data_IF_223323784818
#
_entry.id   IF_223323784818
#
_cell.length_a   1.000
_cell.length_b   1.000
_cell.length_c   1.000
_cell.angle_alpha   90.00
_cell.angle_beta   90.00
_cell.angle_gamma   90.00
#
_symmetry.space_group_name_H-M   'P 1'
#
loop_
_entity.id
_entity.type
_entity.pdbx_description
1 polymer ?
#
# COMPACT_ATOMS: atom_id res chain seq x y z
N UNK A 1 1.48 2.29 6.57
CA UNK A 1 2.89 1.58 5.74
C UNK A 1 4.13 1.82 6.87
N UNK A 2 4.37 0.81 7.48
CA UNK A 2 5.10 1.10 8.11
C UNK A 2 6.92 -0.18 7.70
N UNK A 3 8.10 0.27 7.34
CA UNK A 3 9.08 -0.64 6.68
C UNK A 3 9.82 -0.43 7.41
N UNK A 4 10.65 -1.62 8.04
CA UNK A 4 12.49 -1.75 8.66
C UNK A 4 12.72 -2.76 8.23
N UNK A 5 13.82 -3.00 7.69
CA UNK A 5 14.97 -3.49 7.09
C UNK A 5 14.94 -5.03 8.27
N UNK A 6 15.13 -5.95 7.54
CA UNK A 6 15.24 -7.30 8.45
C UNK A 6 16.78 -6.95 8.53
N UNK A 7 17.63 -7.17 9.90
CA UNK A 7 19.15 -6.76 10.59
C UNK A 7 19.40 -8.54 10.46
N UNK A 8 19.94 -8.66 9.89
CA UNK A 8 20.80 -10.85 10.16
C UNK A 8 21.27 -11.02 10.93
N UNK A 9 21.20 -10.70 12.17
CA UNK A 9 21.98 -11.35 13.81
C UNK A 9 21.45 -10.48 15.05
N UNK A 10 20.31 -10.35 15.03
CA UNK A 10 19.99 -10.33 16.76
C UNK A 10 18.57 -10.43 16.74
N UNK A 11 18.51 -11.36 17.51
CA UNK A 11 17.11 -11.43 18.54
C UNK A 11 16.75 -10.27 19.93
N UNK A 12 16.23 -9.10 18.83
CA UNK A 12 15.63 -8.05 19.58
C UNK A 12 14.34 -7.48 18.28
N UNK A 13 13.71 -7.49 19.11
CA UNK A 13 12.20 -7.03 18.07
C UNK A 13 12.47 -5.76 17.76
N UNK A 14 13.09 -5.86 16.57
CA UNK A 14 13.06 -4.26 15.70
C UNK A 14 11.88 -4.21 15.73
N UNK A 15 11.31 -2.32 16.11
CA UNK A 15 10.63 -1.86 16.30
C UNK A 15 9.23 -1.93 15.32
N UNK A 16 8.55 -2.89 16.09
CA UNK A 16 7.14 -3.76 15.50
C UNK A 16 6.01 -3.48 16.48
N UNK A 17 5.92 -2.77 17.19
CA UNK A 17 4.72 -2.42 17.74
C UNK A 17 4.20 -1.38 16.48
N UNK A 18 2.74 -1.93 16.04
CA UNK A 18 1.54 -1.26 15.45
C UNK A 18 1.97 -0.05 16.53
N UNK A 19 2.51 1.18 16.12
CA UNK A 19 2.43 2.26 16.76
C UNK A 19 0.78 2.68 17.12
N UNK A 20 0.26 3.58 18.31
CA UNK A 20 -0.73 3.59 18.66
C UNK A 20 -2.07 4.26 17.53
N UNK A 21 -1.35 4.78 16.47
CA UNK A 21 -1.66 5.24 15.16
C UNK A 21 -2.16 3.71 14.41
N UNK A 22 -1.23 3.14 13.99
CA UNK A 22 -1.78 1.83 13.36
C UNK A 22 -2.57 1.28 14.11
N UNK A 23 -2.95 0.80 15.22
CA UNK A 23 -3.71 -0.02 15.88
C UNK A 23 -4.79 0.57 15.44
N UNK A 24 -4.89 2.02 16.06
CA UNK A 24 -6.21 3.04 15.71
C UNK A 24 -7.16 2.35 14.33
N UNK A 25 -6.56 2.86 13.50
CA UNK A 25 -6.77 2.95 11.82
C UNK A 25 -7.03 1.63 11.66
N UNK A 26 -6.23 0.30 12.08
CA UNK A 26 -6.72 -1.22 11.77
C UNK A 26 -8.05 -1.58 12.45
N UNK A 27 -8.25 -0.59 13.62
CA UNK A 27 -9.90 -1.06 13.97
C UNK A 27 -10.83 -0.46 13.91
N UNK A 28 -10.39 0.66 13.11
CA UNK A 28 -11.36 1.72 12.23
C UNK A 28 -11.74 0.94 11.05
N UNK A 29 -10.69 0.49 10.23
CA UNK A 29 -10.83 -0.49 8.70
C UNK A 29 -11.76 -1.53 8.88
N UNK A 30 -11.20 -2.37 10.22
CA UNK A 30 -12.31 -3.48 10.49
C UNK A 30 -13.68 -3.21 10.79
N UNK A 31 -13.79 -1.81 11.68
CA UNK A 31 -15.64 -1.70 11.84
C UNK A 31 -16.02 -0.99 10.82
N UNK A 32 -15.40 -0.88 9.86
CA UNK A 32 -16.42 0.01 8.60
C UNK A 32 -16.47 -1.73 7.44
N UNK A 33 -15.98 -2.68 8.00
CA UNK A 33 -16.17 -3.82 6.78
C UNK A 33 -15.02 -4.15 6.03
N UNK A 34 -13.98 -3.24 6.44
CA UNK A 34 -12.96 -3.25 5.02
C UNK A 34 -11.53 -4.48 5.11
N UNK A 35 -11.31 -5.24 4.24
CA UNK A 35 -10.56 -5.68 4.18
C UNK A 35 -8.89 -5.25 4.03
N UNK A 36 -7.99 -5.61 5.15
CA UNK A 36 -7.07 -5.07 5.54
C UNK A 36 -6.06 -6.00 5.21
N UNK A 37 -5.21 -5.58 4.26
CA UNK A 37 -3.89 -5.99 3.50
C UNK A 37 -2.68 -5.30 4.12
N UNK A 38 -1.90 -5.67 4.70
CA UNK A 38 -0.42 -5.53 5.24
C UNK A 38 0.72 -5.60 4.46
N UNK A 39 1.63 -4.36 4.29
CA UNK A 39 2.63 -4.60 3.71
C UNK A 39 4.19 -4.52 4.76
N UNK A 40 4.60 -5.52 5.29
CA UNK A 40 5.60 -5.78 6.19
C UNK A 40 6.84 -6.10 5.85
N UNK A 41 8.02 -5.97 6.73
CA UNK A 41 9.34 -6.78 6.57
C UNK A 41 9.29 -8.00 6.56
N UNK A 42 7.91 -8.28 7.47
CA UNK A 42 8.08 -10.34 7.64
C UNK A 42 6.69 -10.67 8.07
N UNK A 43 6.40 -11.91 8.37
CA UNK A 43 5.10 -12.36 8.10
C UNK A 43 4.33 -12.62 9.76
N UNK A 44 5.79 -12.32 10.77
CA UNK A 44 5.77 -12.20 12.42
C UNK A 44 5.33 -11.23 12.88
N UNK A 45 5.48 -9.53 11.87
CA UNK A 45 5.15 -8.81 12.56
C UNK A 45 3.64 -8.86 13.32
N UNK A 46 3.54 -7.85 14.72
CA UNK A 46 1.79 -7.71 14.98
C UNK A 46 0.97 -7.09 14.24
N UNK A 47 1.92 -6.24 13.27
CA UNK A 47 1.13 -5.84 11.66
C UNK A 47 0.10 -6.75 10.97
N UNK A 48 1.15 -7.40 10.39
CA UNK A 48 0.81 -8.76 9.58
C UNK A 48 0.14 -10.07 10.72
N UNK A 49 0.01 -9.50 12.01
CA UNK A 49 -0.83 -10.60 12.41
C UNK A 49 -2.08 -9.82 12.58
N UNK A 50 -2.24 -8.30 12.72
CA UNK A 50 -3.77 -7.84 12.92
C UNK A 50 -4.52 -7.63 11.47
N UNK A 51 -3.78 -7.97 10.28
CA UNK A 51 -4.31 -8.17 8.43
C UNK A 51 -4.50 -9.18 8.37
N UNK A 52 -5.53 -9.06 7.63
CA UNK A 52 -6.59 -10.45 6.53
C UNK A 52 -5.33 -10.80 5.60
N UNK A 53 -4.57 -10.33 5.29
CA UNK A 53 -3.55 -10.69 4.49
C UNK A 53 -2.45 -9.80 4.87
N UNK A 54 -1.16 -10.73 4.63
CA UNK A 54 0.30 -10.28 4.69
C UNK A 54 1.08 -10.60 3.49
N UNK A 55 1.40 -9.47 3.20
CA UNK A 55 2.34 -9.28 2.28
C UNK A 55 3.93 -8.88 2.33
N UNK A 56 4.87 -10.00 2.84
CA UNK A 56 6.24 -9.34 2.66
C UNK A 56 6.96 -8.69 1.38
N UNK A 57 7.45 -7.71 2.14
CA UNK A 57 8.27 -6.72 1.15
C UNK A 57 9.37 -6.01 1.86
N UNK A 58 10.47 -7.04 2.54
CA UNK A 58 11.40 -6.91 2.51
C UNK A 58 12.60 -6.11 1.79
N UNK A 59 13.38 -5.32 2.31
CA UNK A 59 14.64 -4.94 1.10
C UNK A 59 16.14 -6.04 2.25
N UNK A 60 16.58 -6.44 2.07
CA UNK A 60 18.32 -6.99 2.13
C UNK A 60 18.70 -6.01 2.85
N UNK A 61 18.52 -4.59 2.88
CA UNK A 61 19.14 -3.55 3.51
C UNK A 61 18.79 -2.47 3.28
N UNK A 62 18.83 -1.70 4.03
CA UNK A 62 18.48 0.00 3.50
C UNK A 62 19.51 0.84 3.21
N UNK A 63 19.48 1.47 1.85
CA UNK A 63 20.94 2.63 1.97
C UNK A 63 21.78 3.76 2.35
N UNK A 64 21.86 3.66 3.27
CA UNK A 64 22.60 4.60 3.77
C UNK A 64 23.87 4.20 4.96
N UNK A 65 24.83 4.66 5.29
CA UNK A 65 26.04 4.65 6.36
C UNK A 65 25.45 4.07 7.40
N UNK A 66 24.47 4.38 8.02
CA UNK A 66 24.08 3.95 9.57
C UNK A 66 22.98 2.81 9.45
N UNK A 67 22.56 2.76 8.13
CA UNK A 67 21.38 1.88 7.57
C UNK A 67 20.00 1.55 8.52
N UNK A 68 19.45 3.24 8.95
CA UNK A 68 18.59 2.95 9.86
C UNK A 68 17.22 4.03 9.15
N UNK A 69 17.83 4.46 7.73
CA UNK A 69 16.02 5.81 7.00
C UNK A 69 16.09 4.45 6.18
N UNK A 70 14.38 4.50 6.60
CA UNK A 70 14.04 3.91 5.15
C UNK A 70 13.94 4.13 4.20
N UNK A 71 14.77 3.82 3.15
CA UNK A 71 14.84 4.11 1.48
C UNK A 71 14.49 2.73 0.98
N UNK A 72 15.35 1.58 0.92
CA UNK A 72 14.98 0.85 0.04
C UNK A 72 13.62 -0.32 0.50
N UNK A 73 13.69 -0.54 1.51
CA UNK A 73 12.37 -0.89 1.95
C UNK A 73 10.73 -0.22 1.96
N UNK A 74 10.85 1.11 2.10
CA UNK A 74 10.17 2.18 1.34
C UNK A 74 9.82 1.52 -0.07
N UNK A 75 10.92 1.76 -1.01
CA UNK A 75 10.57 2.09 -2.33
C UNK A 75 10.50 0.02 -2.81
N UNK A 76 10.76 -1.01 -1.94
CA UNK A 76 10.15 -2.13 -2.45
C UNK A 76 8.85 -2.35 -1.81
N UNK A 77 7.99 -1.40 -0.93
CA UNK A 77 6.71 -1.80 -0.76
C UNK A 77 5.96 -0.90 -1.70
N UNK A 78 6.30 0.49 -2.15
CA UNK A 78 5.79 0.83 -3.26
C UNK A 78 5.90 0.29 -4.66
N UNK A 79 6.80 -0.19 -4.82
CA UNK A 79 7.06 -1.37 -6.27
C UNK A 79 5.88 -2.60 -6.22
N UNK A 80 5.58 -3.15 -4.84
CA UNK A 80 5.00 -4.47 -4.76
C UNK A 80 3.20 -3.71 -4.76
N UNK A 81 3.42 -2.61 -4.32
CA UNK A 81 1.76 -2.37 -4.40
C UNK A 81 1.34 -1.37 -5.80
N UNK A 82 2.33 -0.96 -6.40
CA UNK A 82 2.03 -0.47 -8.00
C UNK A 82 1.65 -2.02 -8.90
N UNK A 83 2.60 -2.88 -8.73
CA UNK A 83 2.29 -3.87 -9.45
C UNK A 83 1.38 -4.60 -8.87
N UNK A 84 1.16 -4.68 -8.06
CA UNK A 84 -0.14 -5.06 -7.36
C UNK A 84 -1.31 -4.67 -7.81
N UNK A 85 -1.68 -3.11 -7.75
CA UNK A 85 -2.64 -2.18 -8.31
C UNK A 85 -2.47 -2.15 -9.90
N UNK A 86 -1.58 -2.69 -10.64
CA UNK A 86 -1.44 -2.88 -12.38
C UNK A 86 -2.21 -3.93 -12.63
N UNK A 87 -2.01 -5.43 -11.85
CA UNK A 87 -2.32 -6.29 -12.30
C UNK A 87 -3.95 -6.51 -11.81
N UNK A 88 -4.56 -6.22 -10.31
CA UNK A 88 -5.56 -5.65 -10.34
C UNK A 88 -6.29 -4.92 -11.42
N UNK A 89 -6.13 -3.60 -11.85
CA UNK A 89 -6.24 -2.73 -12.88
C UNK A 89 -6.86 -3.74 -13.95
N UNK A 90 -6.20 -4.50 -14.50
CA UNK A 90 -6.04 -5.69 -15.55
C UNK A 90 -7.21 -6.43 -15.29
N UNK A 91 -7.51 -7.09 -14.35
CA UNK A 91 -8.23 -8.40 -14.16
C UNK A 91 -9.40 -7.63 -14.36
N UNK A 92 -9.87 -6.53 -13.24
CA UNK A 92 -11.12 -5.36 -13.43
C UNK A 92 -11.27 -5.11 -14.30
N UNK A 93 -10.54 -5.23 -15.58
CA UNK A 93 -10.62 -4.20 -16.51
C UNK A 93 -11.06 -3.43 -16.67
N UNK A 94 -10.45 -2.19 -15.80
CA UNK A 94 -11.07 -0.30 -14.91
C UNK A 94 -10.56 -0.24 -16.56
N UNK A 95 -12.06 0.58 -16.99
CA UNK A 95 -12.70 1.68 -17.74
C UNK A 95 -11.84 3.20 -17.68
N UNK A 96 -11.60 3.78 -18.55
CA UNK A 96 -11.48 5.55 -17.90
C UNK A 96 -13.11 6.06 -17.68
N UNK A 97 -14.08 5.60 -17.85
CA UNK A 97 -15.61 6.13 -16.92
C UNK A 97 -15.95 5.35 -15.54
N UNK A 98 -14.59 4.22 -15.47
CA UNK A 98 -14.79 3.91 -13.90
C UNK A 98 -13.67 4.99 -13.00
N UNK A 99 -12.64 4.99 -13.77
CA UNK A 99 -11.72 6.23 -13.24
C UNK A 99 -12.28 7.57 -12.80
N UNK A 100 -12.86 8.15 -13.79
CA UNK A 100 -13.44 9.20 -13.52
C UNK A 100 -14.63 9.23 -12.73
N UNK A 101 -15.22 8.03 -12.44
CA UNK A 101 -16.48 7.69 -11.48
C UNK A 101 -15.55 7.65 -10.12
N UNK A 102 -14.61 7.29 -9.90
CA UNK A 102 -13.68 7.44 -8.56
C UNK A 102 -12.89 8.47 -8.28
N UNK A 103 -13.02 9.26 -9.50
CA UNK A 103 -11.75 10.50 -9.23
C UNK A 103 -12.43 11.42 -9.82
N UNK A 104 -13.63 12.35 -9.40
CA UNK A 104 -14.73 12.92 -10.32
C UNK A 104 -13.76 14.80 -10.38
N UNK A 105 -13.37 14.97 -8.88
CA UNK A 105 -12.63 16.14 -8.78
C UNK A 105 -11.32 16.17 -8.73
N UNK A 106 -10.83 15.08 -9.07
CA UNK A 106 -9.36 15.14 -9.41
C UNK A 106 -8.62 15.53 -10.76
N UNK A 107 -7.28 15.83 -10.59
CA UNK A 107 -7.16 15.42 -11.75
C UNK A 107 -6.79 14.56 -12.92
N UNK A 108 -7.25 13.07 -12.46
CA UNK A 108 -7.87 12.33 -13.33
C UNK A 108 -8.97 12.29 -13.45
N UNK A 109 -10.12 12.69 -12.93
CA UNK A 109 -11.43 12.99 -13.35
C UNK A 109 -11.30 13.96 -14.30
N UNK A 110 -11.12 15.44 -14.41
CA UNK A 110 -10.95 16.14 -15.51
C UNK A 110 -10.15 15.72 -16.56
N UNK A 111 -8.97 15.56 -16.56
CA UNK A 111 -8.27 15.19 -17.81
C UNK A 111 -9.20 13.87 -18.34
N UNK A 112 -10.26 13.04 -18.25
CA UNK A 112 -10.60 12.16 -18.88
C UNK A 112 -12.11 12.68 -19.14
N UNK A 113 -12.69 13.78 -18.32
CA UNK A 113 -13.77 14.36 -18.94
C UNK A 113 -13.60 15.20 -20.15
N UNK A 114 -12.33 15.56 -20.69
CA UNK A 114 -11.80 16.48 -21.08
C UNK A 114 -11.31 15.47 -22.85
N UNK A 115 -11.26 14.50 -22.56
CA UNK A 115 -11.00 13.83 -23.59
C UNK A 115 -12.38 12.44 -24.00
N UNK A 116 -13.25 12.36 -23.05
CA UNK A 116 -14.66 11.88 -23.49
C UNK A 116 -15.47 12.53 -23.78
N UNK A 117 -16.28 11.73 -25.54
CA UNK A 117 -16.75 12.44 -25.63
C UNK A 117 -18.29 12.97 -25.16
N UNK A 118 -18.96 14.48 -25.02
CA UNK A 118 -20.26 14.60 -24.64
C UNK A 118 -21.34 13.35 -24.46
N UNK A 119 -21.82 12.74 -24.00
CA UNK A 119 -22.91 12.13 -24.43
C UNK A 119 -24.16 12.42 -25.24
N UNK A 120 -24.29 13.93 -25.43
CA UNK A 120 -25.02 15.10 -25.55
C UNK A 120 -25.18 15.46 -27.29
N UNK A 121 -24.55 14.78 -27.74
CA UNK A 121 -24.07 14.09 -29.42
C UNK A 121 -24.76 13.74 -30.16
N UNK A 122 -26.17 13.29 -30.29
CA UNK A 122 -26.75 12.34 -31.05
C UNK A 122 -28.24 12.86 -30.69
#
# INVERSE_FOLDING_TARGET
MAVTPARRDSAQPALTAPDGACRQLTSEVRERGGTLLALTGGHQTPLARMAHISLPCAAAAEGELLGVLPEASTLAAHLVINALLAECASRLRLSPADLRKHHPGGAIGRRLADCMPRRDSL
#
